data_IF_042653249133
#
_entry.id   IF_042653249133
#
_cell.length_a   1.000
_cell.length_b   1.000
_cell.length_c   1.000
_cell.angle_alpha   90.00
_cell.angle_beta   90.00
_cell.angle_gamma   90.00
#
_symmetry.space_group_name_H-M   'P 1'
#
loop_
_entity.id
_entity.type
_entity.pdbx_description
1 polymer ?
2 polymer ?
3 polymer ?
4 non-polymer ?
5 water ?
#
# COMPACT_ATOMS: atom_id res chain seq x y z
N UNK A 7 14.48 4.93 10.72
CA UNK A 7 15.78 5.00 11.52
C UNK A 7 16.72 4.17 10.67
N UNK A 8 16.25 2.96 10.60
CA UNK A 8 16.75 1.90 9.77
C UNK A 8 15.71 1.71 8.67
N UNK A 9 14.71 2.57 8.74
CA UNK A 9 13.55 2.51 7.83
C UNK A 9 13.96 2.59 6.35
N UNK A 10 13.23 1.83 5.56
CA UNK A 10 13.33 1.86 4.08
C UNK A 10 14.61 1.22 3.51
N UNK A 11 15.39 0.56 4.34
CA UNK A 11 16.60 -0.16 3.87
C UNK A 11 16.31 -1.65 4.02
N UNK A 12 16.07 -2.32 2.92
CA UNK A 12 15.68 -3.74 2.96
C UNK A 12 16.85 -4.66 3.33
N UNK A 13 16.60 -5.58 4.23
CA UNK A 13 17.65 -6.57 4.61
C UNK A 13 18.21 -7.34 3.45
N UNK A 14 17.43 -7.75 2.45
CA UNK A 14 17.94 -8.58 1.37
C UNK A 14 18.35 -7.79 0.13
N UNK A 15 18.26 -6.49 0.20
CA UNK A 15 18.64 -5.65 -0.95
C UNK A 15 19.63 -4.57 -0.52
N UNK A 16 19.14 -3.42 -0.09
CA UNK A 16 20.02 -2.30 0.29
C UNK A 16 21.11 -2.68 1.30
N UNK A 17 20.71 -3.41 2.32
CA UNK A 17 21.62 -3.83 3.41
C UNK A 17 22.82 -4.66 2.91
N UNK A 18 22.60 -5.34 1.78
CA UNK A 18 23.63 -6.22 1.17
C UNK A 18 24.21 -5.65 -0.13
N UNK A 19 23.69 -4.51 -0.49
CA UNK A 19 24.11 -3.80 -1.72
C UNK A 19 23.73 -4.61 -2.97
N UNK A 20 22.55 -5.18 -2.92
CA UNK A 20 21.96 -5.91 -4.06
C UNK A 20 20.74 -5.12 -4.54
N UNK A 21 20.54 -5.09 -5.83
CA UNK A 21 19.39 -4.36 -6.39
C UNK A 21 18.32 -5.35 -6.85
N UNK A 22 17.07 -4.94 -6.77
CA UNK A 22 15.98 -5.80 -7.26
C UNK A 22 15.93 -5.58 -8.78
N UNK A 23 15.19 -6.43 -9.44
CA UNK A 23 15.16 -6.49 -10.91
C UNK A 23 14.57 -5.26 -11.62
N UNK A 24 13.79 -4.44 -10.96
CA UNK A 24 13.21 -3.29 -11.67
C UNK A 24 13.39 -1.95 -10.96
N UNK A 25 14.19 -1.87 -9.92
CA UNK A 25 14.31 -0.57 -9.23
C UNK A 25 15.03 0.47 -10.10
N UNK A 26 15.83 -0.01 -11.03
CA UNK A 26 16.56 0.89 -11.94
C UNK A 26 15.58 1.74 -12.74
N UNK A 27 14.43 1.15 -13.03
CA UNK A 27 13.39 1.83 -13.81
C UNK A 27 12.92 3.09 -13.08
N UNK A 28 12.83 2.99 -11.76
CA UNK A 28 12.41 4.13 -10.93
C UNK A 28 13.47 5.23 -11.00
N UNK A 29 14.70 4.83 -10.73
CA UNK A 29 15.87 5.72 -10.70
C UNK A 29 16.03 6.48 -12.01
N UNK A 30 15.84 5.77 -13.10
CA UNK A 30 16.01 6.36 -14.44
C UNK A 30 14.91 7.39 -14.73
N UNK A 31 13.82 7.32 -13.99
CA UNK A 31 12.69 8.23 -14.18
C UNK A 31 12.84 9.52 -13.33
N UNK A 32 13.76 9.50 -12.38
CA UNK A 32 14.00 10.68 -11.50
C UNK A 32 15.02 11.62 -12.16
N UNK A 33 14.52 12.41 -13.08
CA UNK A 33 15.35 13.32 -13.88
C UNK A 33 15.47 14.71 -13.26
N UNK B 1 -3.29 -6.40 -8.65
CA UNK B 1 -2.35 -5.67 -9.57
C UNK B 1 -2.49 -6.23 -11.00
N UNK B 2 -2.71 -5.32 -11.94
CA UNK B 2 -2.86 -5.69 -13.36
C UNK B 2 -1.58 -5.36 -14.14
N UNK B 3 -1.13 -6.34 -14.91
CA UNK B 3 0.07 -6.20 -15.75
C UNK B 3 1.35 -5.97 -14.94
N UNK B 4 1.39 -6.57 -13.77
CA UNK B 4 2.57 -6.51 -12.88
C UNK B 4 3.36 -7.81 -13.05
N UNK B 5 4.22 -8.07 -12.11
CA UNK B 5 5.02 -9.32 -12.11
C UNK B 5 5.18 -9.78 -10.67
N UNK B 6 5.49 -11.04 -10.50
CA UNK B 6 5.72 -11.58 -9.15
C UNK B 6 6.82 -10.79 -8.48
N UNK B 7 6.64 -10.51 -7.22
CA UNK B 7 7.66 -9.80 -6.46
C UNK B 7 8.76 -10.79 -6.10
N UNK B 8 9.95 -10.24 -5.90
CA UNK B 8 11.09 -11.05 -5.45
C UNK B 8 10.95 -11.21 -3.94
N UNK B 9 11.58 -12.23 -3.40
CA UNK B 9 11.54 -12.47 -1.96
C UNK B 9 12.18 -11.29 -1.21
N UNK B 10 11.41 -10.74 -0.28
CA UNK B 10 11.86 -9.63 0.60
C UNK B 10 12.00 -8.29 -0.15
N UNK B 11 11.31 -8.19 -1.28
CA UNK B 11 11.36 -7.00 -2.13
C UNK B 11 10.53 -5.84 -1.52
N UNK B 12 9.55 -6.21 -0.72
CA UNK B 12 8.62 -5.24 -0.10
C UNK B 12 8.28 -5.67 1.29
N UNK B 13 9.27 -5.61 2.20
CA UNK B 13 9.17 -6.19 3.50
C UNK B 13 8.30 -5.41 4.44
N UNK B 14 7.77 -4.24 4.06
CA UNK B 14 6.80 -3.48 4.83
C UNK B 14 5.36 -3.84 4.39
N UNK B 15 5.24 -4.74 3.41
CA UNK B 15 3.90 -5.12 2.90
C UNK B 15 3.14 -5.91 3.97
N UNK B 16 1.92 -5.49 4.21
CA UNK B 16 1.05 -6.12 5.20
C UNK B 16 -0.26 -6.54 4.55
N UNK B 17 -0.75 -7.67 4.99
CA UNK B 17 -2.04 -8.18 4.52
C UNK B 17 -3.08 -8.02 5.66
N UNK B 18 -4.18 -7.32 5.36
CA UNK B 18 -5.31 -7.19 6.31
C UNK B 18 -6.23 -8.37 6.05
N UNK B 19 -6.45 -9.17 7.06
CA UNK B 19 -7.17 -10.43 6.88
C UNK B 19 -8.36 -10.53 7.84
N UNK B 20 -9.52 -10.85 7.27
CA UNK B 20 -10.75 -11.00 8.06
C UNK B 20 -10.72 -12.35 8.79
N UNK B 21 -11.07 -12.31 10.06
CA UNK B 21 -11.07 -13.52 10.90
C UNK B 21 -12.12 -14.53 10.39
N UNK B 22 -13.37 -14.08 10.20
CA UNK B 22 -14.44 -14.99 9.72
C UNK B 22 -15.56 -14.26 9.00
N UNK B 23 -15.84 -14.63 7.76
CA UNK B 23 -15.12 -15.69 7.08
C UNK B 23 -13.68 -15.25 6.91
N UNK B 24 -12.80 -16.22 6.68
CA UNK B 24 -11.37 -15.93 6.51
C UNK B 24 -11.14 -15.42 5.08
N UNK B 25 -10.80 -14.15 4.96
CA UNK B 25 -10.56 -13.57 3.63
C UNK B 25 -9.67 -12.33 3.69
N UNK B 26 -9.06 -12.08 2.53
CA UNK B 26 -8.17 -10.94 2.29
C UNK B 26 -9.04 -9.70 2.14
N UNK B 27 -8.78 -8.71 2.97
CA UNK B 27 -9.59 -7.48 2.95
C UNK B 27 -8.89 -6.37 2.16
N UNK B 28 -7.61 -6.19 2.41
CA UNK B 28 -6.84 -5.09 1.80
C UNK B 28 -5.36 -5.26 2.09
N UNK B 29 -4.57 -4.37 1.53
CA UNK B 29 -3.12 -4.32 1.84
C UNK B 29 -2.98 -3.23 2.91
N UNK B 30 -1.75 -3.08 3.34
CA UNK B 30 -1.38 -2.10 4.37
C UNK B 30 0.14 -2.06 4.39
N UNK B 31 0.71 -1.24 5.24
CA UNK B 31 2.17 -1.13 5.31
C UNK B 31 2.63 -0.94 6.76
N UNK B 32 3.79 -1.51 7.02
CA UNK B 32 4.43 -1.47 8.34
C UNK B 32 5.34 -0.22 8.41
N UNK B 33 5.04 0.68 9.33
CA UNK B 33 5.83 1.92 9.43
C UNK B 33 6.67 2.00 10.73
N UNK B 34 6.52 1.00 11.58
CA UNK B 34 7.28 0.88 12.83
C UNK B 34 7.05 -0.51 13.39
N UNK B 35 7.57 -0.80 14.56
CA UNK B 35 7.40 -2.16 15.10
C UNK B 35 5.99 -2.36 15.66
N UNK B 36 5.19 -1.30 15.70
CA UNK B 36 3.85 -1.45 16.25
C UNK B 36 2.75 -0.63 15.56
N UNK B 37 3.05 -0.04 14.44
CA UNK B 37 2.04 0.75 13.72
C UNK B 37 1.98 0.34 12.25
N UNK B 38 0.75 0.19 11.78
CA UNK B 38 0.47 -0.18 10.40
C UNK B 38 -0.46 0.89 9.80
N UNK B 39 -0.15 1.25 8.58
CA UNK B 39 -0.87 2.30 7.82
C UNK B 39 -1.68 1.62 6.70
N UNK B 40 -2.89 2.10 6.50
CA UNK B 40 -3.78 1.56 5.46
C UNK B 40 -4.80 2.63 5.08
N UNK B 41 -5.72 2.26 4.22
CA UNK B 41 -6.78 3.19 3.77
C UNK B 41 -7.99 3.05 4.69
N UNK B 42 -8.60 4.18 5.01
CA UNK B 42 -9.76 4.21 5.89
C UNK B 42 -10.91 3.36 5.33
N UNK B 43 -11.07 3.37 4.02
CA UNK B 43 -12.19 2.67 3.37
C UNK B 43 -12.06 1.14 3.49
N UNK B 44 -10.90 0.68 3.91
CA UNK B 44 -10.69 -0.76 4.12
C UNK B 44 -11.40 -1.20 5.41
N UNK B 45 -11.63 -0.22 6.27
CA UNK B 45 -12.24 -0.45 7.60
C UNK B 45 -13.66 0.12 7.72
N UNK B 46 -13.89 1.24 7.08
CA UNK B 46 -15.17 1.94 7.21
C UNK B 46 -15.67 2.46 5.87
N UNK B 47 -16.81 1.95 5.46
CA UNK B 47 -17.47 2.38 4.22
C UNK B 47 -18.96 2.04 4.33
N UNK B 48 -19.69 2.97 4.94
CA UNK B 48 -21.15 2.81 5.15
C UNK B 48 -22.01 2.54 3.98
N UNK B 49 -21.77 2.98 2.74
CA UNK B 49 -22.57 2.66 1.60
C UNK B 49 -22.65 1.16 1.35
N UNK B 50 -21.62 0.42 1.71
CA UNK B 50 -21.58 -1.04 1.53
C UNK B 50 -21.71 -1.78 2.87
N UNK B 51 -22.11 -1.05 3.88
CA UNK B 51 -22.30 -1.60 5.25
C UNK B 51 -21.02 -2.25 5.79
N UNK B 52 -19.93 -1.54 5.58
CA UNK B 52 -18.64 -2.00 6.07
C UNK B 52 -18.22 -1.13 7.25
N UNK B 53 -17.98 -1.78 8.37
CA UNK B 53 -17.55 -1.07 9.59
C UNK B 53 -16.85 -2.07 10.51
N UNK B 54 -15.59 -2.31 10.22
CA UNK B 54 -14.78 -3.28 10.97
C UNK B 54 -14.19 -2.67 12.24
N UNK B 55 -14.17 -3.49 13.28
CA UNK B 55 -13.57 -3.10 14.56
C UNK B 55 -12.31 -3.94 14.76
N UNK B 56 -11.63 -3.67 15.85
CA UNK B 56 -10.36 -4.33 16.18
C UNK B 56 -10.45 -5.86 16.21
N UNK B 57 -11.51 -6.39 16.81
CA UNK B 57 -11.62 -7.84 17.01
C UNK B 57 -12.05 -8.60 15.75
N UNK B 58 -12.32 -7.87 14.69
CA UNK B 58 -12.76 -8.48 13.44
C UNK B 58 -11.60 -8.82 12.51
N UNK B 59 -10.43 -8.26 12.78
CA UNK B 59 -9.29 -8.43 11.87
C UNK B 59 -7.99 -8.90 12.53
N UNK B 60 -7.14 -9.36 11.62
CA UNK B 60 -5.76 -9.77 11.90
C UNK B 60 -4.86 -9.12 10.86
N UNK B 61 -3.63 -8.96 11.23
CA UNK B 61 -2.63 -8.41 10.33
C UNK B 61 -1.59 -9.51 10.11
N UNK B 62 -1.27 -9.77 8.85
CA UNK B 62 -0.27 -10.79 8.48
C UNK B 62 0.91 -10.09 7.81
N UNK B 63 2.07 -10.22 8.44
CA UNK B 63 3.29 -9.52 8.03
C UNK B 63 4.39 -10.50 7.60
N UNK B 64 5.12 -10.09 6.55
CA UNK B 64 6.27 -10.84 6.00
C UNK B 64 5.83 -11.94 5.03
N UNK B 65 4.69 -11.75 4.41
CA UNK B 65 4.12 -12.74 3.48
C UNK B 65 4.57 -12.53 2.03
N UNK B 66 4.46 -13.60 1.29
CA UNK B 66 4.75 -13.63 -0.15
C UNK B 66 3.57 -14.30 -0.86
N UNK B 67 3.33 -15.54 -0.50
CA UNK B 67 2.21 -16.32 -1.04
C UNK B 67 0.91 -15.70 -0.52
N UNK B 68 -0.08 -15.63 -1.39
CA UNK B 68 -1.36 -15.02 -1.03
C UNK B 68 -2.17 -15.91 -0.07
N UNK B 69 -2.29 -17.18 -0.37
CA UNK B 69 -3.20 -18.06 0.41
C UNK B 69 -2.52 -18.98 1.45
N UNK B 70 -1.27 -19.30 1.29
CA UNK B 70 -0.61 -20.25 2.21
C UNK B 70 -0.22 -19.61 3.55
N UNK B 71 -0.20 -20.44 4.58
CA UNK B 71 0.29 -20.02 5.90
C UNK B 71 1.79 -20.29 5.88
N UNK B 72 2.54 -19.21 5.78
CA UNK B 72 4.00 -19.29 5.61
C UNK B 72 4.69 -19.44 6.97
N UNK B 73 4.66 -20.69 7.39
CA UNK B 73 5.22 -21.17 8.65
C UNK B 73 6.67 -20.74 8.78
N UNK B 74 6.98 -20.18 9.93
CA UNK B 74 8.34 -19.73 10.30
C UNK B 74 8.79 -18.47 9.53
N UNK B 75 7.89 -17.89 8.74
CA UNK B 75 8.23 -16.69 7.97
C UNK B 75 7.27 -15.54 8.31
N UNK B 76 6.00 -15.73 8.06
CA UNK B 76 5.03 -14.66 8.34
C UNK B 76 4.72 -14.61 9.84
N UNK B 77 4.34 -13.42 10.28
CA UNK B 77 3.95 -13.17 11.67
C UNK B 77 2.52 -12.61 11.66
N UNK B 78 1.67 -13.18 12.48
CA UNK B 78 0.29 -12.73 12.58
C UNK B 78 0.15 -11.91 13.85
N UNK B 79 -0.53 -10.79 13.73
CA UNK B 79 -0.71 -9.88 14.87
C UNK B 79 -2.17 -9.43 15.01
N UNK B 80 -2.54 -9.26 16.27
CA UNK B 80 -3.86 -8.75 16.64
C UNK B 80 -3.76 -7.23 16.78
N UNK B 81 -4.90 -6.59 16.67
CA UNK B 81 -4.95 -5.13 16.76
C UNK B 81 -5.45 -4.67 18.13
N UNK B 82 -4.80 -3.62 18.59
CA UNK B 82 -5.13 -3.00 19.86
C UNK B 82 -6.15 -1.89 19.65
N UNK B 83 -5.96 -1.14 18.57
CA UNK B 83 -6.85 -0.02 18.27
C UNK B 83 -6.67 0.47 16.82
N UNK B 84 -7.79 0.92 16.28
CA UNK B 84 -7.86 1.48 14.93
C UNK B 84 -8.18 2.99 15.04
N UNK B 85 -7.48 3.79 14.24
CA UNK B 85 -7.69 5.25 14.19
C UNK B 85 -7.91 5.69 12.76
N UNK B 86 -9.09 6.17 12.51
CA UNK B 86 -9.48 6.64 11.19
C UNK B 86 -9.47 8.16 11.19
N UNK B 87 -8.99 8.76 10.11
CA UNK B 87 -8.92 10.23 10.03
C UNK B 87 -10.29 10.81 10.36
N UNK B 88 -10.39 11.73 11.33
CA UNK B 88 -11.67 12.34 11.67
C UNK B 88 -12.33 12.99 10.48
N UNK B 89 -11.60 13.50 9.46
CA UNK B 89 -12.35 14.09 8.34
C UNK B 89 -12.30 13.24 7.06
N UNK B 90 -12.20 11.93 7.24
CA UNK B 90 -12.27 10.97 6.13
C UNK B 90 -13.66 11.15 5.49
N UNK B 91 -13.70 11.48 4.21
CA UNK B 91 -14.98 11.75 3.52
C UNK B 91 -15.47 10.56 2.70
N UNK B 92 -16.18 9.67 3.37
CA UNK B 92 -16.72 8.48 2.70
C UNK B 92 -18.03 8.78 1.98
N UNK B 93 -18.59 9.92 2.25
CA UNK B 93 -19.87 10.31 1.66
C UNK B 93 -19.73 10.70 0.19
N UNK B 94 -18.61 11.30 -0.15
CA UNK B 94 -18.43 11.84 -1.50
C UNK B 94 -17.30 11.20 -2.31
N UNK B 95 -16.06 11.53 -1.96
CA UNK B 95 -14.92 11.16 -2.83
C UNK B 95 -13.72 10.48 -2.13
N UNK B 96 -13.93 9.95 -0.95
CA UNK B 96 -12.86 9.25 -0.20
C UNK B 96 -11.67 10.19 0.11
N UNK B 97 -11.97 11.47 0.31
CA UNK B 97 -10.94 12.45 0.68
C UNK B 97 -10.39 12.07 2.07
N UNK B 98 -9.08 12.09 2.17
CA UNK B 98 -8.38 11.75 3.42
C UNK B 98 -8.62 10.28 3.78
N UNK B 99 -8.40 9.43 2.80
CA UNK B 99 -8.59 7.98 2.94
C UNK B 99 -7.34 7.37 3.61
N UNK B 100 -7.30 7.47 4.91
CA UNK B 100 -6.14 6.97 5.68
C UNK B 100 -6.58 6.55 7.10
N UNK B 101 -5.89 5.55 7.60
CA UNK B 101 -6.14 5.00 8.93
C UNK B 101 -4.86 4.35 9.44
N UNK B 102 -4.71 4.39 10.75
CA UNK B 102 -3.58 3.78 11.45
C UNK B 102 -4.10 2.65 12.33
N UNK B 103 -3.31 1.63 12.47
CA UNK B 103 -3.69 0.48 13.32
C UNK B 103 -2.51 0.16 14.25
N UNK B 104 -2.81 0.18 15.54
CA UNK B 104 -1.81 -0.13 16.57
C UNK B 104 -1.87 -1.62 16.90
N UNK B 105 -0.70 -2.24 16.80
CA UNK B 105 -0.55 -3.68 17.07
C UNK B 105 -0.59 -3.96 18.56
N UNK B 106 -1.17 -5.09 18.93
CA UNK B 106 -1.26 -5.46 20.35
C UNK B 106 0.15 -5.60 20.94
N UNK B 107 1.02 -6.28 20.20
CA UNK B 107 2.44 -6.42 20.59
C UNK B 107 3.34 -6.03 19.40
N UNK B 108 4.52 -5.53 19.67
CA UNK B 108 5.48 -5.18 18.64
C UNK B 108 5.88 -6.39 17.82
N UNK B 109 6.14 -6.20 16.52
CA UNK B 109 6.51 -7.35 15.68
C UNK B 109 8.05 -7.35 15.61
N UNK B 110 8.66 -8.51 15.56
CA UNK B 110 10.12 -8.56 15.45
C UNK B 110 10.49 -8.46 13.98
N UNK B 111 11.47 -7.62 13.69
CA UNK B 111 11.93 -7.44 12.30
C UNK B 111 12.79 -8.66 11.90
N UNK B 112 12.83 -8.90 10.61
CA UNK B 112 13.58 -10.02 10.03
C UNK B 112 13.94 -9.67 8.60
N UNK B 113 14.40 -10.66 7.89
CA UNK B 113 14.77 -10.49 6.48
C UNK B 113 13.54 -10.18 5.63
N UNK B 114 12.37 -10.54 6.14
CA UNK B 114 11.11 -10.43 5.38
C UNK B 114 10.15 -9.37 5.95
N UNK B 115 10.53 -8.80 7.07
CA UNK B 115 9.70 -7.82 7.80
C UNK B 115 10.57 -6.62 8.19
N UNK B 116 10.22 -5.47 7.68
CA UNK B 116 11.02 -4.25 7.92
C UNK B 116 10.20 -3.02 7.54
N UNK B 117 10.22 -1.99 8.31
CA UNK B 117 9.39 -0.83 8.04
C UNK B 117 9.89 0.06 6.89
N UNK B 118 8.90 0.71 6.28
CA UNK B 118 9.20 1.71 5.25
C UNK B 118 9.24 3.09 5.93
N UNK B 119 9.90 4.05 5.29
CA UNK B 119 9.98 5.41 5.84
C UNK B 119 8.82 6.28 5.37
N UNK B 120 8.48 7.26 6.18
CA UNK B 120 7.46 8.26 5.82
C UNK B 120 8.20 9.48 5.35
N UNK B 121 7.76 10.14 4.28
CA UNK B 121 8.44 11.25 3.69
C UNK B 121 8.39 12.51 4.57
N UNK B 122 9.42 13.32 4.44
CA UNK B 122 9.42 14.67 5.03
C UNK B 122 9.11 15.64 3.89
N UNK B 123 8.97 16.90 4.21
CA UNK B 123 8.56 17.90 3.21
C UNK B 123 9.49 17.94 1.99
N UNK B 124 10.78 17.84 2.23
CA UNK B 124 11.77 17.92 1.13
C UNK B 124 11.73 16.67 0.24
N UNK B 125 11.57 15.52 0.85
CA UNK B 125 11.51 14.28 0.08
C UNK B 125 10.28 14.31 -0.82
N UNK B 126 9.15 14.74 -0.28
CA UNK B 126 7.91 14.83 -1.06
C UNK B 126 8.07 15.82 -2.22
N UNK B 127 8.63 16.96 -1.91
CA UNK B 127 8.84 18.02 -2.90
C UNK B 127 9.71 17.54 -4.06
N UNK B 128 10.78 16.84 -3.75
CA UNK B 128 11.72 16.38 -4.80
C UNK B 128 11.20 15.21 -5.64
N UNK B 129 10.46 14.29 -5.03
CA UNK B 129 10.09 13.06 -5.75
C UNK B 129 8.65 13.04 -6.30
N UNK B 130 7.75 13.77 -5.71
CA UNK B 130 6.34 13.78 -6.15
C UNK B 130 6.19 14.74 -7.34
N UNK B 131 6.71 14.31 -8.48
CA UNK B 131 6.68 15.07 -9.73
C UNK B 131 6.15 14.21 -10.87
N UNK B 132 5.37 14.85 -11.72
CA UNK B 132 4.80 14.18 -12.89
C UNK B 132 5.94 13.54 -13.70
N UNK B 133 5.76 12.27 -14.03
CA UNK B 133 6.75 11.53 -14.82
C UNK B 133 7.60 10.59 -13.94
N UNK B 134 7.80 10.97 -12.70
CA UNK B 134 8.58 10.15 -11.75
C UNK B 134 7.76 8.90 -11.41
N UNK B 135 8.46 7.78 -11.32
CA UNK B 135 7.81 6.49 -11.08
C UNK B 135 7.94 6.05 -9.62
N UNK B 136 6.86 5.41 -9.21
CA UNK B 136 6.68 4.79 -7.90
C UNK B 136 6.34 3.33 -8.14
N UNK B 137 6.21 2.59 -7.07
CA UNK B 137 5.93 1.16 -7.15
C UNK B 137 4.75 0.81 -6.23
N UNK B 138 3.84 0.00 -6.77
CA UNK B 138 2.67 -0.47 -6.01
C UNK B 138 2.72 -2.00 -5.94
N UNK B 139 2.35 -2.51 -4.78
CA UNK B 139 2.34 -3.96 -4.52
C UNK B 139 1.02 -4.37 -3.88
N UNK B 140 0.64 -5.61 -4.09
CA UNK B 140 -0.61 -6.14 -3.52
C UNK B 140 -0.93 -7.54 -4.06
N UNK B 141 -1.92 -8.12 -3.41
CA UNK B 141 -2.41 -9.47 -3.73
C UNK B 141 -3.81 -9.40 -4.39
N UNK B 142 -4.16 -8.19 -4.80
CA UNK B 142 -5.47 -7.90 -5.43
C UNK B 142 -5.60 -8.56 -6.80
N UNK B 143 -6.80 -8.38 -7.36
CA UNK B 143 -7.20 -8.93 -8.67
C UNK B 143 -6.14 -8.66 -9.74
N UNK B 144 -6.05 -9.61 -10.66
CA UNK B 144 -5.09 -9.56 -11.78
C UNK B 144 -5.71 -8.83 -12.99
N UNK B 145 -7.04 -8.78 -13.03
CA UNK B 145 -7.78 -8.03 -14.08
C UNK B 145 -9.16 -7.65 -13.54
N UNK B 146 -9.80 -6.69 -14.20
CA UNK B 146 -11.12 -6.12 -13.73
C UNK B 146 -12.22 -7.21 -13.51
N UNK B 147 -12.61 -7.72 -14.58
CA UNK B 147 -13.45 -8.89 -14.94
C UNK B 147 -14.07 -8.66 -16.34
N UNK B 154 -5.41 -14.91 -14.90
CA UNK B 154 -6.18 -15.63 -13.89
C UNK B 154 -7.00 -14.61 -13.09
N UNK B 155 -7.47 -15.04 -11.94
CA UNK B 155 -8.30 -14.18 -11.07
C UNK B 155 -7.43 -13.40 -10.08
N UNK B 156 -6.84 -14.16 -9.18
CA UNK B 156 -5.97 -13.62 -8.13
C UNK B 156 -4.63 -14.34 -8.17
N UNK B 157 -3.56 -13.66 -7.78
CA UNK B 157 -2.23 -14.20 -7.99
C UNK B 157 -1.94 -15.25 -6.96
N UNK B 158 -0.89 -16.02 -7.23
CA UNK B 158 -0.40 -16.97 -6.21
C UNK B 158 0.53 -16.26 -5.22
N UNK B 159 1.28 -15.27 -5.68
CA UNK B 159 2.18 -14.50 -4.80
C UNK B 159 2.05 -12.99 -5.04
N UNK B 160 2.65 -12.24 -4.14
CA UNK B 160 2.65 -10.77 -4.17
C UNK B 160 3.10 -10.26 -5.56
N UNK B 161 2.32 -9.32 -6.08
CA UNK B 161 2.58 -8.71 -7.41
C UNK B 161 3.13 -7.28 -7.23
N UNK B 162 3.92 -6.86 -8.20
CA UNK B 162 4.55 -5.53 -8.22
C UNK B 162 4.40 -4.88 -9.58
N UNK B 163 4.27 -3.58 -9.56
CA UNK B 163 4.22 -2.79 -10.81
C UNK B 163 4.71 -1.38 -10.52
N UNK B 164 5.47 -0.84 -11.47
CA UNK B 164 5.99 0.53 -11.36
C UNK B 164 5.16 1.43 -12.25
N UNK B 165 4.74 2.56 -11.72
CA UNK B 165 3.88 3.50 -12.48
C UNK B 165 4.33 4.93 -12.31
N UNK B 166 4.11 5.77 -13.34
CA UNK B 166 4.50 7.17 -13.23
C UNK B 166 3.40 8.02 -12.66
N UNK B 167 3.78 9.03 -11.90
CA UNK B 167 2.84 9.99 -11.32
C UNK B 167 2.35 10.83 -12.51
N UNK B 168 1.08 11.15 -12.49
CA UNK B 168 0.46 11.90 -13.58
C UNK B 168 0.13 13.35 -13.14
N UNK B 169 0.23 14.24 -14.11
CA UNK B 169 -0.07 15.68 -13.94
C UNK B 169 -1.49 15.83 -13.37
N UNK B 170 -1.63 16.74 -12.43
CA UNK B 170 -2.91 16.99 -11.72
C UNK B 170 -4.05 17.35 -12.66
N UNK B 171 -3.86 18.18 -13.66
CA UNK B 171 -4.91 18.49 -14.62
C UNK B 171 -5.38 17.26 -15.36
N UNK B 172 -4.46 16.36 -15.76
CA UNK B 172 -4.83 15.14 -16.45
C UNK B 172 -5.63 14.20 -15.53
N UNK B 173 -5.23 14.14 -14.27
CA UNK B 173 -5.97 13.30 -13.30
C UNK B 173 -7.42 13.81 -13.21
N UNK B 174 -7.54 15.11 -13.09
CA UNK B 174 -8.84 15.78 -12.92
C UNK B 174 -9.77 15.57 -14.12
N UNK B 175 -9.20 15.66 -15.30
CA UNK B 175 -9.95 15.56 -16.55
C UNK B 175 -10.29 14.12 -16.94
N UNK B 176 -9.86 13.16 -16.15
CA UNK B 176 -10.12 11.75 -16.47
C UNK B 176 -11.33 11.20 -15.70
N UNK B 177 -11.91 12.03 -14.84
CA UNK B 177 -13.02 11.55 -13.98
C UNK B 177 -14.00 12.68 -13.65
N UNK B 178 -15.17 12.27 -13.18
CA UNK B 178 -16.23 13.19 -12.76
C UNK B 178 -16.18 13.42 -11.25
N UNK B 179 -15.38 12.61 -10.57
CA UNK B 179 -15.21 12.74 -9.11
C UNK B 179 -14.35 13.97 -8.81
N UNK B 180 -14.71 14.66 -7.74
CA UNK B 180 -13.99 15.86 -7.29
C UNK B 180 -12.69 15.43 -6.59
N UNK B 181 -11.59 15.80 -7.21
CA UNK B 181 -10.23 15.49 -6.72
C UNK B 181 -9.79 16.59 -5.74
N UNK B 182 -9.05 16.20 -4.72
CA UNK B 182 -8.54 17.15 -3.71
C UNK B 182 -7.01 17.09 -3.66
N UNK B 183 -6.48 18.00 -2.88
CA UNK B 183 -5.04 18.12 -2.70
C UNK B 183 -4.51 16.93 -1.89
N UNK B 184 -5.41 16.15 -1.33
CA UNK B 184 -5.01 14.99 -0.50
C UNK B 184 -4.93 13.70 -1.33
N UNK B 185 -4.94 13.85 -2.63
CA UNK B 185 -4.82 12.72 -3.57
C UNK B 185 -3.91 13.06 -4.74
N UNK B 186 -3.37 12.02 -5.34
CA UNK B 186 -2.60 12.15 -6.60
C UNK B 186 -2.92 10.89 -7.39
N UNK B 187 -2.81 10.95 -8.68
CA UNK B 187 -3.11 9.79 -9.53
C UNK B 187 -1.84 9.36 -10.25
N UNK B 188 -1.82 8.10 -10.65
CA UNK B 188 -0.67 7.52 -11.34
C UNK B 188 -1.11 6.47 -12.35
N UNK B 189 -0.24 6.30 -13.33
CA UNK B 189 -0.45 5.34 -14.40
C UNK B 189 0.04 5.92 -15.73
N UNK B 190 0.09 5.05 -16.70
CA UNK B 190 0.51 5.38 -18.04
C UNK B 190 -0.67 5.92 -18.83
N UNK B 191 -0.38 6.84 -19.73
CA UNK B 191 -1.40 7.40 -20.61
C UNK B 191 -1.62 6.41 -21.76
N UNK B 192 -2.72 6.62 -22.48
CA UNK B 192 -3.08 5.75 -23.60
C UNK B 192 -2.01 5.68 -24.67
N UNK B 193 -1.30 6.75 -24.96
CA UNK B 193 -0.30 6.72 -26.04
C UNK B 193 1.09 6.31 -25.56
N UNK B 194 1.21 5.99 -24.29
CA UNK B 194 2.53 5.64 -23.71
C UNK B 194 2.89 4.15 -23.91
N UNK B 195 1.91 3.37 -24.31
CA UNK B 195 2.13 1.94 -24.65
C UNK B 195 2.08 0.99 -23.42
N UNK B 196 2.94 1.24 -22.46
CA UNK B 196 3.01 0.39 -21.23
C UNK B 196 1.69 0.47 -20.47
N UNK B 197 1.41 -0.56 -19.68
CA UNK B 197 0.16 -0.63 -18.90
C UNK B 197 0.44 -0.94 -17.43
N UNK B 198 -0.62 -1.08 -16.64
CA UNK B 198 -0.47 -1.44 -15.22
C UNK B 198 -1.35 -0.55 -14.34
N UNK B 199 -1.77 -1.15 -13.25
CA UNK B 199 -2.67 -0.51 -12.29
C UNK B 199 -2.89 -1.42 -11.09
N UNK B 200 -3.45 -0.83 -10.06
CA UNK B 200 -3.90 -1.56 -8.88
C UNK B 200 -5.31 -2.02 -9.23
N UNK B 201 -5.82 -2.94 -8.47
CA UNK B 201 -7.19 -3.44 -8.70
C UNK B 201 -7.78 -3.82 -7.34
N UNK B 202 -9.01 -4.27 -7.38
CA UNK B 202 -9.77 -4.68 -6.20
C UNK B 202 -8.93 -5.65 -5.34
N UNK B 203 -8.74 -5.27 -4.09
CA UNK B 203 -7.97 -6.11 -3.14
C UNK B 203 -6.59 -5.50 -2.85
N UNK B 204 -6.23 -4.53 -3.65
CA UNK B 204 -4.94 -3.84 -3.53
C UNK B 204 -5.04 -2.60 -2.64
N UNK B 205 -6.27 -2.17 -2.41
CA UNK B 205 -6.54 -0.99 -1.59
C UNK B 205 -5.79 -1.08 -0.26
N UNK B 206 -5.35 0.09 0.16
CA UNK B 206 -4.66 0.27 1.45
C UNK B 206 -3.16 -0.06 1.34
N UNK B 207 -2.76 -0.65 0.23
CA UNK B 207 -1.34 -1.00 0.01
C UNK B 207 -0.54 0.28 -0.33
N UNK B 208 0.77 0.19 -0.28
CA UNK B 208 1.64 1.34 -0.37
C UNK B 208 2.13 1.67 -1.76
N UNK B 209 2.23 2.96 -2.07
CA UNK B 209 2.85 3.44 -3.31
C UNK B 209 4.19 4.00 -2.83
N UNK B 210 5.29 3.33 -3.18
CA UNK B 210 6.61 3.76 -2.67
C UNK B 210 7.56 4.22 -3.77
N UNK B 211 8.54 4.99 -3.34
CA UNK B 211 9.59 5.53 -4.21
C UNK B 211 10.91 5.41 -3.48
N UNK B 212 11.96 5.14 -4.23
CA UNK B 212 13.31 5.04 -3.65
C UNK B 212 14.05 6.33 -3.89
N UNK B 213 14.37 7.02 -2.82
CA UNK B 213 15.09 8.29 -2.90
C UNK B 213 16.48 8.06 -3.47
N UNK B 214 16.84 8.82 -4.50
CA UNK B 214 18.19 8.76 -5.05
C UNK B 214 19.21 9.50 -4.20
N UNK B 215 18.78 10.29 -3.22
CA UNK B 215 19.71 11.01 -2.36
C UNK B 215 20.25 10.13 -1.22
N UNK B 216 19.40 9.32 -0.61
CA UNK B 216 19.87 8.49 0.52
C UNK B 216 19.58 6.99 0.34
N UNK B 217 19.00 6.67 -0.80
CA UNK B 217 18.73 5.27 -1.21
C UNK B 217 17.80 4.51 -0.25
N UNK B 218 16.86 5.24 0.31
CA UNK B 218 15.84 4.68 1.21
C UNK B 218 14.48 4.69 0.50
N UNK B 219 13.65 3.71 0.84
CA UNK B 219 12.31 3.64 0.27
C UNK B 219 11.35 4.43 1.16
N UNK B 220 10.54 5.26 0.51
CA UNK B 220 9.57 6.10 1.21
C UNK B 220 8.17 5.82 0.69
N UNK B 221 7.21 5.78 1.59
CA UNK B 221 5.82 5.58 1.20
C UNK B 221 5.18 6.95 0.95
N UNK B 222 4.90 7.19 -0.32
CA UNK B 222 4.32 8.47 -0.75
C UNK B 222 2.80 8.41 -0.88
N UNK B 223 2.26 7.23 -1.12
CA UNK B 223 0.80 7.11 -1.30
C UNK B 223 0.26 5.79 -0.75
N UNK B 224 -1.06 5.76 -0.71
CA UNK B 224 -1.84 4.58 -0.28
C UNK B 224 -2.88 4.32 -1.38
N UNK B 225 -2.97 3.11 -1.87
CA UNK B 225 -3.97 2.79 -2.91
C UNK B 225 -5.35 3.13 -2.35
N UNK B 226 -6.04 4.03 -3.03
CA UNK B 226 -7.35 4.52 -2.54
C UNK B 226 -8.54 4.11 -3.42
N UNK B 227 -8.60 4.60 -4.65
CA UNK B 227 -9.73 4.26 -5.53
C UNK B 227 -9.35 4.34 -7.01
N UNK B 228 -10.25 3.83 -7.81
CA UNK B 228 -10.11 3.83 -9.27
C UNK B 228 -11.42 3.36 -9.89
N UNK B 229 -11.65 3.78 -11.10
CA UNK B 229 -12.87 3.41 -11.82
C UNK B 229 -12.49 2.33 -12.83
N UNK B 230 -12.55 1.10 -12.36
CA UNK B 230 -12.13 -0.04 -13.15
C UNK B 230 -10.64 -0.23 -12.88
N UNK B 231 -10.05 -1.15 -13.59
CA UNK B 231 -8.62 -1.43 -13.43
C UNK B 231 -7.92 -1.48 -14.79
N UNK B 232 -6.90 -0.66 -14.89
CA UNK B 232 -6.06 -0.59 -16.09
C UNK B 232 -6.88 -0.24 -17.35
N UNK B 233 -7.84 0.63 -17.16
CA UNK B 233 -8.66 1.12 -18.28
C UNK B 233 -7.93 2.27 -18.96
N UNK B 234 -8.02 2.31 -20.25
CA UNK B 234 -7.39 3.38 -21.04
C UNK B 234 -8.04 4.73 -20.69
N UNK B 235 -7.20 5.71 -20.43
CA UNK B 235 -7.66 7.09 -20.15
C UNK B 235 -8.13 7.28 -18.69
N UNK B 236 -7.95 6.24 -17.90
CA UNK B 236 -8.30 6.26 -16.46
C UNK B 236 -7.03 6.02 -15.65
N UNK B 237 -7.01 6.51 -14.43
CA UNK B 237 -5.84 6.41 -13.56
C UNK B 237 -6.22 6.00 -12.14
N UNK B 238 -5.28 5.38 -11.47
CA UNK B 238 -5.48 4.99 -10.07
C UNK B 238 -5.22 6.22 -9.19
N UNK B 239 -5.99 6.32 -8.13
CA UNK B 239 -5.85 7.44 -7.18
C UNK B 239 -5.34 6.92 -5.85
N UNK B 240 -4.45 7.71 -5.29
CA UNK B 240 -3.76 7.39 -4.05
C UNK B 240 -3.84 8.52 -3.04
N UNK B 241 -3.90 8.13 -1.78
CA UNK B 241 -3.90 9.09 -0.69
C UNK B 241 -2.49 9.68 -0.58
N UNK B 242 -2.44 11.00 -0.52
CA UNK B 242 -1.18 11.77 -0.42
C UNK B 242 -0.71 11.74 1.04
N UNK B 243 0.17 10.80 1.31
CA UNK B 243 0.65 10.54 2.68
C UNK B 243 1.30 11.77 3.33
N UNK B 244 2.16 12.45 2.62
CA UNK B 244 2.86 13.58 3.23
C UNK B 244 1.88 14.69 3.67
N UNK B 245 0.82 14.89 2.91
CA UNK B 245 -0.17 15.93 3.24
C UNK B 245 -0.97 15.60 4.51
N UNK B 246 -0.96 14.34 4.93
CA UNK B 246 -1.71 13.92 6.13
C UNK B 246 -0.75 13.47 7.23
N UNK B 247 0.49 13.85 7.06
CA UNK B 247 1.56 13.44 7.96
C UNK B 247 1.43 14.07 9.36
N UNK B 248 0.94 15.28 9.43
CA UNK B 248 0.79 15.91 10.76
C UNK B 248 -0.25 15.12 11.56
N UNK B 249 -1.26 14.59 10.90
CA UNK B 249 -2.28 13.77 11.60
C UNK B 249 -1.65 12.44 12.06
N UNK B 250 -0.80 11.86 11.20
CA UNK B 250 -0.13 10.58 11.53
C UNK B 250 0.68 10.73 12.83
N UNK B 251 1.56 11.71 12.83
CA UNK B 251 2.42 12.03 13.98
C UNK B 251 1.70 12.26 15.29
N UNK B 252 0.61 13.02 15.21
CA UNK B 252 -0.24 13.38 16.33
C UNK B 252 -0.86 12.13 16.96
N UNK B 253 -1.28 11.20 16.13
CA UNK B 253 -1.87 9.95 16.64
C UNK B 253 -0.81 9.11 17.33
N UNK B 254 0.34 9.00 16.68
CA UNK B 254 1.43 8.20 17.21
C UNK B 254 2.03 8.85 18.47
N UNK B 255 2.14 10.15 18.44
CA UNK B 255 2.72 10.90 19.58
C UNK B 255 1.76 10.84 20.79
N UNK B 256 0.46 10.87 20.53
CA UNK B 256 -0.55 10.88 21.62
C UNK B 256 -0.87 9.46 22.13
N UNK B 257 -0.85 8.47 21.25
CA UNK B 257 -1.18 7.09 21.68
C UNK B 257 0.00 6.13 21.52
N UNK C 8 -12.34 -22.33 1.94
CA UNK C 8 -11.39 -23.27 1.32
C UNK C 8 -10.09 -22.54 0.90
N UNK C 9 -10.29 -21.69 -0.07
CA UNK C 9 -9.25 -20.85 -0.72
C UNK C 9 -7.98 -20.63 0.13
N UNK C 10 -8.16 -20.07 1.31
CA UNK C 10 -7.01 -19.74 2.19
C UNK C 10 -6.69 -20.88 3.16
N UNK C 11 -5.41 -21.20 3.24
CA UNK C 11 -4.95 -22.23 4.18
C UNK C 11 -5.21 -21.69 5.59
N UNK C 12 -5.54 -22.61 6.47
CA UNK C 12 -5.91 -22.27 7.86
C UNK C 12 -4.72 -21.77 8.68
N UNK C 13 -5.03 -20.78 9.48
CA UNK C 13 -4.09 -20.17 10.43
C UNK C 13 -4.08 -21.00 11.72
N UNK C 14 -2.92 -21.10 12.37
CA UNK C 14 -2.82 -21.75 13.66
C UNK C 14 -3.90 -21.25 14.61
N UNK C 15 -4.42 -22.15 15.43
CA UNK C 15 -5.48 -21.93 16.37
C UNK C 15 -5.30 -20.79 17.37
N UNK C 16 -4.12 -20.42 17.72
CA UNK C 16 -3.95 -19.27 18.65
C UNK C 16 -4.76 -18.01 18.22
N UNK C 17 -4.60 -17.59 16.97
CA UNK C 17 -5.21 -16.32 16.45
C UNK C 17 -6.63 -16.51 15.94
N UNK C 18 -6.96 -17.67 15.38
CA UNK C 18 -8.31 -17.90 14.88
C UNK C 18 -8.73 -19.36 14.99
#
# INVERSE_FOLDING_TARGET
>A
TFGSGEADCGLRPLFEKKSLEDKTERELLESYIDGR
>B
IVEGSDAEIGMSPWQVMLFRKSPQELLCGASLISDRWVLTAAHCLLYPPWDKNFTENDLLVRIGKHSRTRYERNIEKISMLEKIYIHPRYNWRENLDRDIALMKLKKPVAFSDYIHPVCLPDRETAASLLQAGYKGRVTGWGNLKETWTANVGKGQPSVLQVVNLPIVERPVCKDSTRIRITDNMFCAGYKPDEGKRGDACEGDSGGPFVMKSPFNNRWYQMGIVSWGEGCDRDGKYGFYTHVFRLKKWIQKVIDQFGE
>C
GGQSHNDGDFEEIPEEYL
#
